data_IF_466178698886
#
_entry.id   IF_466178698886
#
_cell.length_a   1.000
_cell.length_b   1.000
_cell.length_c   1.000
_cell.angle_alpha   90.00
_cell.angle_beta   90.00
_cell.angle_gamma   90.00
#
_symmetry.space_group_name_H-M   'P 1'
#
loop_
_entity.id
_entity.type
_entity.pdbx_description
1 polymer ?
#
# COMPACT_ATOMS: atom_id res chain seq x y z
N UNK A 1 30.54 4.84 20.62
CA UNK A 1 28.78 5.58 20.54
C UNK A 1 27.92 4.67 19.72
N UNK A 2 28.59 4.15 18.59
CA UNK A 2 27.61 3.43 17.57
C UNK A 2 26.54 2.24 18.32
N UNK A 3 27.34 1.56 19.30
CA UNK A 3 26.83 0.22 19.95
C UNK A 3 25.70 0.92 20.41
N UNK A 4 26.17 2.00 21.41
CA UNK A 4 24.52 2.63 22.43
C UNK A 4 23.53 3.12 21.37
N UNK A 5 23.78 3.90 20.72
CA UNK A 5 22.88 4.21 19.91
C UNK A 5 21.64 2.71 19.02
N UNK A 6 22.35 2.27 18.61
CA UNK A 6 21.89 0.75 17.79
C UNK A 6 21.11 -0.05 19.16
N UNK A 7 21.57 -0.49 20.52
CA UNK A 7 21.08 -1.17 21.35
C UNK A 7 19.73 -0.11 21.70
N UNK A 8 19.56 0.91 21.72
CA UNK A 8 18.77 1.93 22.22
C UNK A 8 17.06 1.58 20.91
N UNK A 9 18.01 2.12 19.56
CA UNK A 9 17.09 1.71 18.78
C UNK A 9 16.73 -0.09 18.31
N UNK A 10 17.47 -1.27 19.03
CA UNK A 10 16.93 -2.05 19.44
C UNK A 10 15.84 -2.51 20.68
N UNK A 11 16.12 -1.68 21.66
CA UNK A 11 15.50 -1.86 22.60
C UNK A 11 13.68 -1.96 22.79
N UNK A 12 12.92 -2.66 23.06
CA UNK A 12 11.59 -3.27 23.65
C UNK A 12 10.98 -1.86 24.14
N UNK A 13 11.68 -0.94 24.94
CA UNK A 13 10.94 0.14 25.69
C UNK A 13 10.65 1.06 24.46
N UNK A 14 11.71 1.19 23.39
CA UNK A 14 11.50 2.36 22.68
C UNK A 14 10.08 2.01 21.68
N UNK A 15 10.22 0.55 21.67
CA UNK A 15 9.84 -0.08 20.34
C UNK A 15 7.87 0.03 20.94
N UNK A 16 7.94 0.07 22.48
CA UNK A 16 6.76 -0.02 23.25
C UNK A 16 6.25 1.70 23.07
N UNK A 17 7.22 2.41 23.19
CA UNK A 17 6.82 3.90 23.16
C UNK A 17 6.25 4.20 21.58
N UNK A 18 6.97 3.43 20.86
CA UNK A 18 6.24 3.79 19.44
C UNK A 18 4.60 3.10 19.76
N UNK A 19 4.23 2.20 19.92
CA UNK A 19 3.41 1.14 20.26
C UNK A 19 1.99 1.84 20.66
N UNK A 20 2.28 3.08 22.11
CA UNK A 20 1.87 3.73 22.83
C UNK A 20 1.43 4.73 21.72
N UNK A 21 2.04 5.40 21.33
CA UNK A 21 1.68 6.64 20.33
C UNK A 21 0.92 6.22 19.04
N UNK A 22 1.23 4.90 18.52
CA UNK A 22 0.61 4.65 17.12
C UNK A 22 -0.61 4.17 17.61
N UNK A 23 -1.09 3.23 18.54
CA UNK A 23 -2.37 2.86 18.87
C UNK A 23 -3.41 4.05 19.46
N UNK A 24 -2.78 4.56 20.55
CA UNK A 24 -3.25 5.55 21.59
C UNK A 24 -3.94 6.89 20.08
N UNK A 25 -2.95 7.43 19.41
CA UNK A 25 -3.38 8.51 18.55
C UNK A 25 -4.11 7.61 17.72
N UNK A 26 -4.13 6.80 16.90
CA UNK A 26 -5.00 5.58 16.42
C UNK A 26 -6.11 5.87 16.59
N UNK A 27 -7.04 5.42 18.11
CA UNK A 27 -8.13 5.65 18.23
C UNK A 27 -8.35 7.21 18.73
N UNK A 28 -7.77 8.00 19.61
CA UNK A 28 -8.17 9.45 19.31
C UNK A 28 -8.45 9.92 17.80
N UNK A 29 -7.63 9.23 16.83
CA UNK A 29 -8.35 10.03 15.71
C UNK A 29 -9.72 9.16 15.06
N UNK A 30 -9.27 7.99 14.90
CA UNK A 30 -10.55 6.96 14.79
C UNK A 30 -11.95 7.62 15.66
N UNK A 31 -11.82 8.07 16.67
CA UNK A 31 -13.22 9.06 17.52
C UNK A 31 -13.61 10.25 16.80
N UNK A 32 -12.70 11.21 16.24
CA UNK A 32 -12.71 11.86 15.70
C UNK A 32 -13.49 11.48 14.08
N UNK A 33 -12.90 11.03 13.56
CA UNK A 33 -13.27 10.62 12.12
C UNK A 33 -14.69 9.82 12.32
N UNK A 34 -15.24 8.96 13.60
CA UNK A 34 -16.77 8.67 14.05
C UNK A 34 -17.27 9.79 13.93
N UNK A 35 -16.79 10.90 14.44
CA UNK A 35 -18.05 11.80 14.85
C UNK A 35 -17.90 12.71 13.59
N UNK A 36 -17.18 13.14 12.53
CA UNK A 36 -16.79 13.86 11.39
C UNK A 36 -17.82 13.22 10.47
N UNK A 37 -17.63 11.83 10.48
CA UNK A 37 -18.27 10.89 9.72
C UNK A 37 -20.15 10.97 9.29
N UNK A 38 -20.52 10.77 11.04
CA UNK A 38 -22.00 10.89 11.46
C UNK A 38 -22.53 12.69 10.92
N UNK A 39 -21.79 13.34 11.68
CA UNK A 39 -22.04 14.83 12.07
C UNK A 39 -21.25 15.19 11.00
N UNK A 40 -20.16 15.47 10.23
CA UNK A 40 -20.04 16.74 8.87
C UNK A 40 -20.02 16.14 7.57
N UNK A 41 -20.06 14.86 7.44
CA UNK A 41 -20.12 14.28 6.03
C UNK A 41 -21.64 14.28 5.27
N UNK A 42 -22.75 14.30 6.73
CA UNK A 42 -23.73 14.67 5.49
C UNK A 42 -24.17 15.92 4.91
N UNK A 43 -24.00 17.04 5.52
CA UNK A 43 -23.76 18.19 5.55
C UNK A 43 -23.09 18.85 4.62
N UNK A 44 -21.34 18.42 4.98
CA UNK A 44 -20.55 18.74 4.17
C UNK A 44 -19.10 17.70 3.71
N UNK A 45 -19.69 16.80 2.68
CA UNK A 45 -18.53 15.91 2.27
C UNK A 45 -17.29 16.89 1.87
N UNK A 46 -17.27 17.89 1.13
CA UNK A 46 -15.85 18.44 0.96
C UNK A 46 -15.21 18.53 1.81
N UNK A 47 -15.76 19.16 3.25
CA UNK A 47 -14.86 19.64 4.24
C UNK A 47 -14.42 18.74 5.00
N UNK A 48 -15.32 17.65 5.27
CA UNK A 48 -15.24 15.89 5.89
C UNK A 48 -13.93 15.53 5.03
N UNK A 49 -13.79 15.28 3.81
CA UNK A 49 -12.61 15.03 3.02
C UNK A 49 -11.30 15.81 3.13
N UNK A 50 -11.30 17.75 3.42
CA UNK A 50 -10.52 18.38 3.75
C UNK A 50 -9.91 17.93 5.21
N UNK A 51 -10.81 17.95 5.81
CA UNK A 51 -10.24 17.51 7.54
C UNK A 51 -9.72 16.21 7.36
N UNK A 52 -10.30 15.19 6.89
CA UNK A 52 -9.95 13.65 6.76
C UNK A 52 -8.82 13.38 6.30
N UNK A 53 -7.88 14.41 5.34
CA UNK A 53 -6.46 14.36 5.04
C UNK A 53 -5.86 14.32 5.87
N UNK A 54 -6.30 15.31 6.68
CA UNK A 54 -4.87 16.08 8.09
C UNK A 54 -4.74 14.48 9.13
N UNK A 55 -6.42 14.01 9.36
CA UNK A 55 -6.17 13.04 10.07
C UNK A 55 -5.63 12.01 10.10
N UNK A 56 -5.65 11.68 8.51
CA UNK A 56 -5.00 10.16 7.82
C UNK A 56 -3.57 10.69 7.79
N UNK A 57 -3.29 11.94 7.11
CA UNK A 57 -1.95 11.87 7.51
C UNK A 57 -1.33 12.34 8.42
N UNK A 58 -1.64 12.51 10.23
CA UNK A 58 -1.25 12.76 10.81
C UNK A 58 -1.10 11.26 12.00
N UNK A 59 -1.70 10.64 11.35
CA UNK A 59 -1.45 8.92 11.69
C UNK A 59 -0.96 8.08 10.50
N UNK A 60 -0.87 7.90 9.31
CA UNK A 60 0.59 7.82 8.59
C UNK A 60 1.74 7.66 8.57
N UNK A 61 2.02 9.14 9.08
CA UNK A 61 3.23 9.59 9.03
C UNK A 61 3.93 9.25 10.10
N UNK A 62 3.32 8.72 11.06
CA UNK A 62 4.13 7.98 12.12
C UNK A 62 5.12 6.89 11.39
N UNK A 63 4.15 6.32 10.67
CA UNK A 63 5.01 4.81 9.98
C UNK A 63 6.05 5.57 9.16
N UNK A 64 5.69 6.34 8.06
CA UNK A 64 7.01 6.90 7.52
C UNK A 64 8.05 7.56 7.89
N UNK A 65 7.74 8.10 9.17
CA UNK A 65 8.59 8.72 10.48
C UNK A 65 9.35 7.28 10.56
N UNK A 66 9.45 6.08 11.16
CA UNK A 66 9.72 4.93 11.40
C UNK A 66 10.63 4.62 9.98
N UNK A 67 10.62 4.74 8.81
CA UNK A 67 10.90 4.53 7.65
C UNK A 67 12.40 5.97 7.58
N UNK A 68 11.75 7.31 7.44
CA UNK A 68 12.51 8.15 6.90
C UNK A 68 13.93 8.65 8.08
N UNK A 69 13.15 8.99 9.58
CA UNK A 69 14.16 8.97 10.76
C UNK A 69 14.54 7.88 11.64
N UNK A 70 13.83 7.44 12.44
CA UNK A 70 14.36 6.26 12.66
C UNK A 70 15.38 5.26 12.32
N UNK A 71 15.03 4.52 11.25
CA UNK A 71 15.24 3.62 10.52
C UNK A 71 16.87 4.50 9.42
N UNK A 72 16.02 5.56 9.01
CA UNK A 72 17.38 5.95 8.25
C UNK A 72 17.14 5.36 7.13
N UNK A 73 16.13 4.72 6.19
CA UNK A 73 15.98 4.19 5.18
C UNK A 73 15.98 5.55 3.74
N UNK A 74 16.54 5.10 2.84
CA UNK A 74 17.06 6.07 1.69
C UNK A 74 15.99 5.07 0.21
N UNK A 75 14.74 6.15 -0.13
CA UNK A 75 14.19 6.30 -1.23
C UNK A 75 14.90 6.95 -2.63
N UNK A 76 15.11 6.19 -3.73
CA UNK A 76 15.91 6.66 -4.84
C UNK A 76 14.78 7.10 -5.76
N UNK A 77 14.09 7.84 -6.05
CA UNK A 77 13.06 7.68 -7.67
C UNK A 77 13.80 8.62 -8.72
N UNK A 78 13.50 7.56 -9.95
CA UNK A 78 13.46 7.54 -11.44
C UNK A 78 12.86 8.24 -11.79
N UNK A 79 12.61 9.49 -12.12
CA UNK A 79 11.14 10.17 -13.23
C UNK A 79 11.70 11.30 -13.88
N UNK A 80 11.21 11.69 -14.74
CA UNK A 80 11.32 12.95 -15.72
C UNK A 80 10.78 13.40 -14.86
N UNK A 81 11.48 14.99 -15.29
CA UNK A 81 11.37 16.23 -15.11
C UNK A 81 9.65 16.73 -15.36
N UNK A 82 9.29 16.27 -16.48
CA UNK A 82 7.92 16.45 -16.89
C UNK A 82 7.13 15.50 -16.00
N UNK A 83 7.19 14.22 -15.65
CA UNK A 83 6.42 13.42 -14.92
C UNK A 83 6.23 14.10 -13.73
N UNK A 84 7.08 14.35 -12.97
CA UNK A 84 7.33 15.03 -11.83
C UNK A 84 6.50 16.41 -11.24
N UNK A 85 6.48 17.45 -12.18
CA UNK A 85 5.60 18.35 -12.07
C UNK A 85 3.96 18.05 -11.83
N UNK A 86 3.46 17.05 -12.33
CA UNK A 86 2.30 16.25 -12.19
C UNK A 86 2.22 15.54 -10.97
N UNK A 87 3.65 15.27 -10.27
CA UNK A 87 3.01 14.53 -9.11
C UNK A 87 2.38 14.99 -7.43
N UNK A 88 1.53 15.14 -7.41
CA UNK A 88 0.45 15.34 -5.72
C UNK A 88 -0.41 16.58 -6.51
N UNK A 89 -0.50 16.99 -7.92
CA UNK A 89 -1.36 17.60 -8.33
C UNK A 89 -2.63 17.17 -9.68
N UNK A 90 -2.64 15.76 -9.33
CA UNK A 90 -3.86 15.19 -9.92
C UNK A 90 -4.31 13.83 -9.00
N UNK A 91 -5.17 13.19 -9.79
CA UNK A 91 -5.68 12.04 -9.20
C UNK A 91 -5.07 10.89 -9.97
N UNK A 92 -4.21 9.90 -9.27
CA UNK A 92 -3.61 8.98 -10.11
C UNK A 92 -3.73 8.05 -9.19
N UNK A 93 -4.13 6.41 -10.45
CA UNK A 93 -4.03 5.36 -9.98
C UNK A 93 -2.56 4.43 -10.13
N UNK A 94 -2.10 4.42 -8.78
CA UNK A 94 -0.66 3.60 -8.71
C UNK A 94 -1.15 2.38 -9.21
N UNK A 95 0.33 2.19 -10.50
CA UNK A 95 0.40 0.42 -11.10
C UNK A 95 1.75 -0.10 -10.49
N UNK A 96 1.83 -0.89 -9.13
CA UNK A 96 2.93 -1.20 -8.93
C UNK A 96 3.02 -2.48 -8.57
N UNK A 97 4.56 -3.09 -8.60
CA UNK A 97 4.79 -4.46 -8.42
C UNK A 97 4.21 -4.46 -6.95
N UNK A 98 4.29 -6.04 -6.90
CA UNK A 98 4.11 -6.49 -5.21
C UNK A 98 5.10 -7.54 -4.61
N UNK A 99 6.12 -6.70 -4.62
CA UNK A 99 7.49 -8.22 -4.18
C UNK A 99 7.82 -7.74 -2.83
N UNK A 100 7.89 -6.76 -2.11
CA UNK A 100 8.43 -6.88 -0.31
C UNK A 100 7.64 -6.68 0.45
N UNK A 101 7.58 -6.96 1.85
CA UNK A 101 7.08 -6.40 2.97
C UNK A 101 6.33 -5.26 2.93
N UNK A 102 7.25 -4.40 2.61
CA UNK A 102 7.37 -3.21 2.83
C UNK A 102 6.79 -2.12 1.82
N UNK A 103 6.42 -2.61 0.24
CA UNK A 103 6.00 -1.71 -0.39
C UNK A 103 5.18 -0.90 -0.21
N UNK A 104 3.74 -0.94 0.75
CA UNK A 104 3.28 -0.30 1.04
C UNK A 104 3.40 0.70 1.60
N UNK A 105 4.57 0.70 2.98
CA UNK A 105 5.51 1.75 3.35
C UNK A 105 6.70 2.71 2.66
N UNK A 106 7.03 2.14 1.11
CA UNK A 106 8.01 2.66 0.30
C UNK A 106 6.78 3.58 -0.83
N UNK A 107 5.95 3.05 -1.04
CA UNK A 107 4.73 4.24 -1.31
C UNK A 107 4.14 4.97 -0.54
N UNK A 108 4.21 4.65 0.69
CA UNK A 108 3.90 6.21 1.19
C UNK A 108 5.16 7.11 1.69
N UNK A 109 6.44 6.85 1.85
CA UNK A 109 7.24 7.55 1.84
C UNK A 109 7.03 8.16 0.45
N UNK A 110 7.25 7.89 -1.03
CA UNK A 110 6.93 8.57 -1.70
C UNK A 110 5.62 9.78 -2.01
N UNK A 111 4.24 9.15 -1.43
CA UNK A 111 3.53 9.88 -1.04
C UNK A 111 3.68 11.12 -0.12
N UNK A 112 4.35 10.83 0.83
CA UNK A 112 5.15 11.84 1.65
C UNK A 112 5.48 12.88 1.01
N UNK A 113 6.56 12.76 0.05
CA UNK A 113 7.45 13.83 -0.69
C UNK A 113 6.62 14.40 -1.47
N UNK A 114 5.60 13.86 -2.27
CA UNK A 114 5.05 14.48 -3.37
C UNK A 114 3.08 15.32 -2.98
N UNK A 115 3.24 15.62 -1.35
CA UNK A 115 2.26 16.06 -0.52
C UNK A 115 0.99 15.45 -1.02
N UNK A 116 0.76 13.54 -0.73
CA UNK A 116 -0.73 13.39 -1.28
C UNK A 116 -0.81 11.81 0.20
N UNK A 117 0.47 11.88 1.08
CA UNK A 117 -0.27 11.09 1.92
C UNK A 117 -1.48 10.95 2.99
N UNK A 118 -1.60 12.09 2.97
CA UNK A 118 -2.75 11.95 3.60
C UNK A 118 -4.10 11.53 2.69
N UNK A 119 -4.61 11.39 1.46
CA UNK A 119 -4.96 10.60 0.52
C UNK A 119 -4.58 9.56 -0.42
N UNK A 120 -3.71 8.88 0.10
CA UNK A 120 -3.29 8.21 -0.89
C UNK A 120 -4.05 6.46 0.15
N UNK A 121 -4.72 5.84 -1.05
CA UNK A 121 -5.45 4.74 -0.86
C UNK A 121 -5.05 3.52 -1.38
N UNK A 122 -6.14 2.59 -1.09
CA UNK A 122 -5.78 0.87 -1.57
C UNK A 122 -6.72 0.25 -1.96
N UNK A 123 -6.88 -0.71 -2.59
CA UNK A 123 -7.49 -2.07 -2.91
C UNK A 123 -7.53 -2.69 -1.66
N UNK A 124 -8.30 -3.08 -0.76
CA UNK A 124 -8.28 -3.83 0.30
C UNK A 124 -8.70 -4.66 0.85
N UNK A 125 -9.03 -6.04 1.37
CA UNK A 125 -9.87 -6.84 1.82
C UNK A 125 -11.08 -6.52 2.66
N UNK A 126 -11.85 -6.76 1.92
CA UNK A 126 -12.82 -6.18 3.24
C UNK A 126 -13.18 -6.24 5.00
N UNK A 127 -12.65 -7.58 5.24
CA UNK A 127 -12.27 -7.87 6.59
C UNK A 127 -11.61 -7.17 7.49
N UNK A 128 -10.25 -6.37 6.68
CA UNK A 128 -9.33 -5.44 7.08
C UNK A 128 -10.15 -3.80 7.90
N UNK A 129 -11.22 -3.49 7.13
CA UNK A 129 -12.43 -2.28 7.65
C UNK A 129 -12.59 -2.54 9.69
N UNK A 130 -12.80 -4.24 10.09
CA UNK A 130 -12.81 -4.52 11.01
C UNK A 130 -11.50 -4.15 11.91
N UNK A 131 -10.29 -3.66 11.52
CA UNK A 131 -9.45 -4.35 12.32
C UNK A 131 -9.05 -2.44 12.89
N UNK A 132 -9.10 -2.65 14.42
CA UNK A 132 -8.73 -1.22 14.97
C UNK A 132 -7.47 -0.34 14.81
N UNK A 133 -8.00 0.97 14.66
CA UNK A 133 -6.67 2.13 14.16
C UNK A 133 -6.95 2.37 12.92
N UNK A 134 -6.28 1.04 12.13
CA UNK A 134 -5.52 1.55 10.34
C UNK A 134 -7.30 1.03 9.74
N UNK A 135 -7.80 -0.04 10.18
CA UNK A 135 -8.82 -0.72 9.62
C UNK A 135 -10.21 0.73 9.61
N UNK A 136 -10.09 0.84 10.61
CA UNK A 136 -11.15 1.85 10.89
C UNK A 136 -10.70 3.45 10.09
N UNK A 137 -9.51 3.81 10.14
CA UNK A 137 -9.10 4.60 9.61
C UNK A 137 -9.46 4.71 7.83
N UNK A 138 -9.22 3.20 7.50
CA UNK A 138 -9.55 3.50 6.17
C UNK A 138 -10.88 3.24 5.64
N UNK A 139 -11.69 2.78 6.29
CA UNK A 139 -12.92 3.05 6.29
C UNK A 139 -14.14 4.21 6.12
N UNK A 140 -13.21 5.19 7.42
CA UNK A 140 -13.54 7.06 7.63
C UNK A 140 -12.84 7.38 5.92
N UNK A 141 -12.00 6.93 5.56
CA UNK A 141 -10.66 7.31 4.18
C UNK A 141 -11.89 7.37 3.08
N UNK A 142 -12.73 6.48 2.84
CA UNK A 142 -13.52 5.49 1.93
C UNK A 142 -12.67 4.73 1.28
N UNK A 143 -11.18 3.98 1.57
CA UNK A 143 -10.96 3.04 0.64
C UNK A 143 -11.95 1.73 -0.10
N UNK A 144 -11.12 1.47 -1.08
CA UNK A 144 -11.97 0.36 -1.59
C UNK A 144 -12.32 -0.92 -1.05
N UNK A 145 -12.65 -1.57 -0.79
CA UNK A 145 -12.64 -2.57 0.25
C UNK A 145 -13.60 -4.07 -1.09
N UNK A 146 -12.83 -4.72 -1.22
CA UNK A 146 -12.84 -5.48 -1.98
C UNK A 146 -14.22 -7.54 -1.24
N UNK A 147 -14.73 -7.83 -1.67
CA UNK A 147 -15.28 -8.97 -1.27
C UNK A 147 -14.79 -10.65 -1.68
N UNK A 148 -13.64 -10.01 -2.75
CA UNK A 148 -12.90 -11.18 -3.65
C UNK A 148 -13.63 -11.82 -4.50
N UNK A 149 -14.86 -11.61 -4.82
CA UNK A 149 -16.02 -12.17 -5.71
C UNK A 149 -15.95 -10.84 -6.83
N UNK A 150 -15.57 -11.21 -8.02
CA UNK A 150 -15.31 -10.31 -8.95
C UNK A 150 -16.75 -9.28 -9.47
N UNK A 151 -17.77 -10.93 -9.67
CA UNK A 151 -18.99 -10.16 -9.93
C UNK A 151 -19.91 -8.77 -8.90
N UNK A 152 -19.24 -8.94 -7.64
CA UNK A 152 -19.74 -7.96 -6.59
C UNK A 152 -18.85 -7.05 -6.80
N UNK A 153 -17.87 -6.93 -6.43
CA UNK A 153 -16.64 -6.07 -7.00
C UNK A 153 -16.93 -5.31 -8.06
N UNK A 154 -17.01 -5.69 -9.03
CA UNK A 154 -17.59 -4.79 -10.40
C UNK A 154 -17.85 -3.74 -9.98
N UNK A 155 -19.18 -3.65 -9.59
CA UNK A 155 -20.07 -2.19 -9.15
C UNK A 155 -19.19 -1.71 -8.04
N UNK A 156 -19.16 -2.32 -7.07
CA UNK A 156 -18.28 -1.88 -6.23
C UNK A 156 -17.08 -0.70 -6.60
N UNK A 157 -16.21 -1.19 -7.20
CA UNK A 157 -15.31 -0.92 -8.01
C UNK A 157 -15.48 0.57 -8.94
N UNK A 158 -16.61 0.28 -9.46
CA UNK A 158 -17.29 2.08 -10.70
C UNK A 158 -17.98 2.49 -9.44
N UNK A 159 -18.44 2.24 -8.01
CA UNK A 159 -19.07 3.12 -7.40
C UNK A 159 -17.96 4.44 -6.44
N UNK A 160 -17.26 3.45 -6.04
CA UNK A 160 -15.89 3.71 -5.31
C UNK A 160 -15.28 4.65 -5.87
N UNK A 161 -14.93 4.90 -7.52
CA UNK A 161 -13.50 5.06 -7.74
C UNK A 161 -14.36 6.17 -7.81
N UNK A 162 -15.62 6.31 -8.52
CA UNK A 162 -16.69 7.63 -8.41
C UNK A 162 -16.21 8.43 -7.59
N UNK A 163 -16.64 7.55 -6.11
CA UNK A 163 -16.29 8.72 -5.07
C UNK A 163 -14.86 9.41 -4.75
N UNK A 164 -13.94 8.73 -5.13
CA UNK A 164 -12.84 8.97 -5.11
C UNK A 164 -11.85 10.37 -6.17
N UNK A 165 -12.64 10.32 -7.22
CA UNK A 165 -12.88 11.15 -8.39
C UNK A 165 -13.24 12.46 -8.19
N UNK A 166 -14.33 12.25 -6.93
CA UNK A 166 -15.42 13.30 -6.36
C UNK A 166 -13.99 14.44 -5.01
N UNK A 167 -12.84 13.63 -4.92
CA UNK A 167 -12.58 14.30 -4.03
C UNK A 167 -11.81 15.84 -4.55
N UNK A 168 -11.61 16.77 -3.56
CA UNK A 168 -11.48 17.83 -3.89
C UNK A 168 -9.76 18.53 -3.94
N UNK A 169 -9.13 17.36 -3.05
CA UNK A 169 -7.71 17.07 -3.37
C UNK A 169 -7.35 15.91 -4.01
N UNK A 170 -6.16 15.84 -4.74
CA UNK A 170 -5.49 14.82 -5.32
C UNK A 170 -5.44 13.26 -4.17
N UNK A 171 -6.19 12.33 -5.04
CA UNK A 171 -5.99 11.16 -4.36
C UNK A 171 -5.62 9.98 -5.34
N UNK A 172 -4.24 9.13 -4.35
CA UNK A 172 -3.57 8.36 -5.17
C UNK A 172 -3.91 6.77 -5.12
N UNK A 173 -4.77 6.29 -5.55
CA UNK A 173 -4.95 4.67 -5.62
C UNK A 173 -4.08 3.40 -5.78
N UNK A 174 -3.32 3.05 -4.34
CA UNK A 174 -2.91 1.59 -5.38
C UNK A 174 -3.28 0.43 -5.70
N UNK A 175 -2.93 0.11 -6.84
CA UNK A 175 -3.54 -1.56 -7.40
C UNK A 175 -2.26 -2.01 -7.51
N UNK A 176 -2.04 -3.07 -6.79
CA UNK A 176 -1.11 -4.14 -7.33
C UNK A 176 -1.33 -5.42 -7.76
N UNK A 177 -1.45 -5.10 -9.38
CA UNK A 177 -1.86 -6.47 -10.06
C UNK A 177 -1.96 -7.28 -10.25
N UNK A 178 -0.48 -8.00 -9.52
CA UNK A 178 -0.19 -9.01 -9.33
C UNK A 178 -1.30 -10.02 -8.10
N UNK A 179 -1.87 -9.09 -7.04
CA UNK A 179 -3.10 -9.58 -6.43
C UNK A 179 -2.47 -10.14 -5.52
N UNK A 180 -1.47 -10.07 -4.78
CA UNK A 180 -0.39 -11.02 -3.61
C UNK A 180 0.53 -10.80 -3.55
N UNK A 181 1.74 -10.59 -2.42
CA UNK A 181 3.07 -10.75 -2.64
C UNK A 181 3.52 -12.13 -3.01
N UNK A 182 4.52 -11.34 -3.91
CA UNK A 182 5.75 -12.70 -4.59
C UNK A 182 6.53 -13.13 -3.34
N UNK A 183 6.40 -14.93 -3.64
CA UNK A 183 6.84 -16.06 -3.12
C UNK A 183 7.05 -17.03 -4.22
N UNK A 184 8.68 -17.86 -4.07
CA UNK A 184 8.46 -18.37 -4.94
C UNK A 184 7.72 -19.45 -4.84
N UNK A 185 6.87 -19.99 -4.25
CA UNK A 185 5.76 -21.15 -4.41
C UNK A 185 5.14 -20.64 -5.22
N UNK A 186 4.57 -19.18 -5.13
CA UNK A 186 3.38 -18.28 -5.92
C UNK A 186 3.97 -18.11 -7.25
N UNK A 187 5.29 -17.97 -7.28
CA UNK A 187 5.84 -18.06 -8.62
C UNK A 187 5.82 -19.19 -9.53
N UNK A 188 6.11 -20.45 -8.96
CA UNK A 188 5.99 -21.35 -9.58
C UNK A 188 4.54 -21.41 -10.25
N UNK A 189 3.59 -21.73 -9.10
CA UNK A 189 1.82 -21.46 -10.01
C UNK A 189 1.64 -20.39 -10.68
N UNK A 190 2.51 -19.22 -10.64
CA UNK A 190 2.51 -18.34 -11.87
C UNK A 190 2.78 -19.00 -12.94
N UNK A 191 3.79 -19.32 -13.29
CA UNK A 191 4.48 -19.90 -14.30
C UNK A 191 3.89 -21.12 -14.66
N UNK A 192 3.45 -21.78 -14.18
CA UNK A 192 2.54 -22.92 -14.49
C UNK A 192 1.24 -22.73 -15.14
N UNK A 193 0.38 -21.43 -14.49
CA UNK A 193 -0.39 -20.44 -15.21
C UNK A 193 0.12 -19.91 -16.06
N UNK A 194 0.96 -19.64 -16.67
CA UNK A 194 1.31 -18.65 -17.78
C UNK A 194 1.42 -19.96 -18.70
N UNK A 195 2.25 -20.89 -18.53
CA UNK A 195 2.33 -22.33 -19.37
C UNK A 195 1.45 -22.74 -19.84
N UNK A 196 -0.04 -22.83 -19.10
CA UNK A 196 -1.15 -24.07 -19.18
C UNK A 196 -1.78 -22.91 -20.47
N UNK A 197 -1.78 -21.73 -20.24
CA UNK A 197 -2.21 -20.73 -21.13
C UNK A 197 -1.57 -19.92 -21.81
N UNK A 198 -0.42 -20.26 -22.99
CA UNK A 198 0.30 -20.18 -24.00
C UNK A 198 0.66 -18.88 -22.95
N UNK A 199 0.81 -18.11 -22.31
CA UNK A 199 1.68 -16.63 -22.03
C UNK A 199 2.60 -16.51 -21.91
N UNK A 200 3.56 -15.49 -21.59
CA UNK A 200 4.74 -15.82 -21.76
C UNK A 200 5.27 -15.85 -19.95
N UNK A 201 5.95 -16.64 -19.70
CA UNK A 201 6.39 -17.00 -18.13
C UNK A 201 7.15 -15.30 -17.78
N UNK A 202 7.03 -15.08 -16.99
CA UNK A 202 7.76 -13.65 -15.86
C UNK A 202 8.74 -14.33 -15.13
N UNK A 203 9.91 -13.87 -14.83
CA UNK A 203 11.07 -14.48 -13.80
C UNK A 203 10.77 -13.82 -12.43
N UNK A 204 10.43 -12.49 -12.16
CA UNK A 204 10.98 -11.55 -11.30
C UNK A 204 9.21 -11.14 -10.56
N UNK A 205 8.64 -11.57 -11.60
CA UNK A 205 6.99 -10.91 -11.09
C UNK A 205 6.08 -11.99 -11.08
N UNK A 206 4.78 -11.86 -10.53
CA UNK A 206 3.59 -12.84 -10.93
C UNK A 206 2.52 -12.41 -12.39
N UNK A 207 2.29 -13.20 -12.50
CA UNK A 207 1.27 -12.65 -14.00
C UNK A 207 -0.18 -12.05 -13.15
N UNK A 208 -0.02 -10.77 -14.03
CA UNK A 208 -0.60 -9.81 -13.38
C UNK A 208 -2.38 -9.66 -13.62
N UNK A 209 -3.24 -9.63 -12.45
CA UNK A 209 -4.36 -10.09 -12.49
C UNK A 209 -5.19 -8.68 -13.16
N UNK A 210 -5.84 -8.75 -14.76
CA UNK A 210 -6.15 -7.32 -15.54
C UNK A 210 -7.58 -7.30 -14.81
N UNK A 211 -8.53 -7.70 -14.32
CA UNK A 211 -9.80 -7.29 -13.85
C UNK A 211 -9.72 -6.34 -12.79
N UNK A 212 -9.31 -6.14 -12.27
CA UNK A 212 -8.97 -4.85 -11.23
C UNK A 212 -8.98 -3.98 -11.81
N UNK A 213 -8.07 -3.59 -12.92
CA UNK A 213 -7.60 -2.24 -13.72
C UNK A 213 -8.58 -2.66 -15.00
N UNK A 214 -8.74 -3.37 -15.47
CA UNK A 214 -10.07 -3.09 -16.33
C UNK A 214 -11.49 -2.85 -15.84
N UNK A 215 -11.90 -3.06 -14.34
CA UNK A 215 -13.06 -2.35 -14.03
C UNK A 215 -12.54 -0.61 -13.37
N UNK A 216 -11.70 -0.43 -13.49
CA UNK A 216 -11.36 0.74 -12.60
C UNK A 216 -11.42 1.79 -13.98
N UNK A 217 -10.70 1.67 -14.60
CA UNK A 217 -10.02 2.26 -16.26
C UNK A 217 -11.39 3.07 -16.78
N UNK A 218 -12.45 2.71 -16.92
CA UNK A 218 -13.45 3.94 -17.33
C UNK A 218 -14.00 4.25 -16.46
N UNK A 219 -13.61 4.76 -15.21
CA UNK A 219 -14.28 5.61 -14.26
C UNK A 219 -13.11 6.45 -14.36
N UNK A 220 -11.85 6.15 -14.11
CA UNK A 220 -10.79 7.12 -14.26
C UNK A 220 -10.26 7.73 -15.52
N UNK A 221 -10.67 7.68 -16.56
CA UNK A 221 -10.19 8.55 -17.71
C UNK A 221 -11.24 9.79 -17.69
N UNK A 222 -10.07 10.58 -18.23
CA UNK A 222 -10.60 12.01 -18.67
C UNK A 222 -10.04 12.83 -17.04
N UNK A 223 -10.22 12.43 -15.68
CA UNK A 223 -10.16 12.58 -14.34
C UNK A 223 -8.76 12.19 -13.84
N UNK A 224 -7.94 11.24 -14.44
CA UNK A 224 -6.44 11.14 -13.83
C UNK A 224 -5.61 10.12 -14.43
N UNK A 225 -4.14 10.15 -13.91
CA UNK A 225 -3.12 9.28 -14.76
C UNK A 225 -3.01 8.04 -14.33
N UNK A 226 -2.24 7.40 -14.62
CA UNK A 226 -1.64 6.11 -14.47
C UNK A 226 -0.41 6.47 -13.99
N UNK A 227 0.37 6.18 -13.01
CA UNK A 227 1.62 6.20 -12.44
C UNK A 227 2.17 4.46 -12.30
N UNK A 228 2.75 4.08 -13.61
CA UNK A 228 3.77 3.21 -13.61
C UNK A 228 4.80 2.74 -12.37
N UNK A 229 4.56 2.03 -11.75
CA UNK A 229 5.52 2.11 -10.57
C UNK A 229 6.41 0.75 -10.93
N UNK A 230 7.68 0.70 -10.93
CA UNK A 230 8.56 -0.38 -10.60
C UNK A 230 9.93 -0.12 -9.47
N UNK A 231 9.27 -1.05 -8.41
CA UNK A 231 10.18 -0.77 -7.34
C UNK A 231 10.96 -1.69 -7.18
N UNK A 232 12.60 -1.63 -6.96
CA UNK A 232 13.39 -2.59 -6.33
C UNK A 232 14.48 -2.29 -5.39
N UNK A 233 14.63 -3.54 -4.42
CA UNK A 233 15.29 -3.24 -3.77
C UNK A 233 16.68 -4.47 -3.87
N UNK A 234 17.69 -4.06 -3.79
CA UNK A 234 19.30 -4.48 -3.90
C UNK A 234 18.73 -6.23 -3.65
N UNK A 235 18.93 -7.46 -4.44
CA UNK A 235 18.91 -8.73 -4.19
C UNK A 235 19.84 -9.17 -3.13
N UNK A 236 20.78 -8.62 -3.16
CA UNK A 236 22.09 -8.71 -1.97
C UNK A 236 22.16 -7.95 -1.03
N UNK A 237 20.90 -7.13 -0.58
CA UNK A 237 20.80 -6.18 0.49
C UNK A 237 21.47 -6.90 1.85
N UNK A 238 22.02 -6.61 3.08
CA UNK A 238 22.29 -6.99 4.21
C UNK A 238 20.90 -6.80 5.13
N UNK A 239 20.42 -6.05 4.82
CA UNK A 239 18.84 -6.03 5.65
C UNK A 239 18.19 -6.31 4.64
N UNK A 240 16.78 -7.37 5.08
CA UNK A 240 15.60 -7.74 4.75
C UNK A 240 14.88 -6.89 4.76
N UNK A 241 13.87 -6.46 3.71
CA UNK A 241 13.04 -5.58 3.41
C UNK A 241 11.97 -5.28 4.20
N UNK A 242 11.58 -5.69 5.68
CA UNK A 242 10.42 -6.56 6.86
C UNK A 242 10.19 -4.66 7.89
N UNK A 243 8.98 -5.22 8.08
CA UNK A 243 8.87 -3.83 9.17
C UNK A 243 9.64 -3.84 10.71
N UNK A 244 9.94 -5.02 10.72
CA UNK A 244 11.21 -5.68 11.73
C UNK A 244 12.16 -5.18 11.65
N UNK A 245 13.01 -4.96 10.59
CA UNK A 245 14.02 -4.36 10.50
C UNK A 245 13.79 -2.84 10.43
N UNK A 246 13.04 -2.12 9.78
CA UNK A 246 12.68 -0.30 10.10
C UNK A 246 12.61 -0.34 11.62
N UNK A 247 11.87 -1.08 12.06
CA UNK A 247 11.66 -0.78 13.54
C UNK A 247 12.88 -0.93 14.53
N UNK A 248 14.23 -2.02 14.75
CA UNK A 248 15.29 -2.21 15.06
C UNK A 248 16.21 -0.88 14.32
N UNK A 249 15.49 0.14 13.69
CA UNK A 249 16.68 1.18 13.12
C UNK A 249 17.92 0.66 12.16
N UNK A 250 17.20 -0.55 11.48
CA UNK A 250 18.03 -0.90 10.39
C UNK A 250 17.57 -0.36 8.96
N UNK A 251 18.17 0.30 8.25
CA UNK A 251 17.91 1.04 6.69
C UNK A 251 17.85 -0.23 5.70
N UNK A 252 16.84 0.54 5.24
CA UNK A 252 16.57 -0.30 3.47
C UNK A 252 16.91 1.05 2.59
N UNK A 253 17.63 0.64 1.63
CA UNK A 253 17.80 1.07 0.35
C UNK A 253 16.87 0.80 -0.79
N UNK A 254 15.90 1.48 -1.31
CA UNK A 254 14.76 1.01 -1.88
C UNK A 254 14.77 2.26 -3.44
N UNK A 255 14.85 1.36 -4.61
CA UNK A 255 14.70 2.28 -5.89
C UNK A 255 13.04 1.98 -6.16
N UNK A 256 12.95 2.95 -7.31
CA UNK A 256 11.29 3.42 -7.89
C UNK A 256 11.69 3.76 -9.56
N UNK A 257 11.65 2.95 -10.17
CA UNK A 257 11.40 3.80 -11.57
C UNK A 257 9.64 4.09 -11.57
N UNK A 258 9.29 5.65 -11.90
CA UNK A 258 8.19 5.78 -12.09
C UNK A 258 7.97 6.72 -13.58
N UNK A 259 6.93 6.62 -14.04
CA UNK A 259 6.47 6.84 -15.46
C UNK A 259 4.64 7.40 -14.95
N UNK A 260 4.43 8.33 -15.95
CA UNK A 260 2.86 9.35 -16.08
C UNK A 260 2.67 8.50 -17.24
N UNK A 261 1.26 8.27 -17.21
CA UNK A 261 0.71 7.32 -18.22
C UNK A 261 -0.65 7.99 -18.30
N UNK A 262 -0.93 9.29 -19.03
CA UNK A 262 -2.22 10.02 -19.18
C UNK A 262 -3.35 8.28 -19.20
N UNK A 263 -4.95 8.35 -18.62
CA UNK A 263 -5.80 7.79 -19.06
C UNK A 263 -6.25 7.37 -20.40
N UNK A 264 -6.48 8.73 -21.03
CA UNK A 264 -6.81 8.89 -22.24
C UNK A 264 -5.89 8.22 -23.33
N UNK A 265 -4.67 7.62 -23.23
CA UNK A 265 -3.86 6.74 -24.28
C UNK A 265 -3.89 5.55 -23.59
N UNK A 266 -4.73 5.42 -22.99
CA UNK A 266 -4.67 3.89 -22.23
C UNK A 266 -5.97 2.87 -23.14
N UNK A 267 -6.03 1.41 -24.17
CA UNK A 267 -6.63 1.47 -24.71
C UNK A 267 -8.44 0.87 -24.19
N UNK A 268 -9.64 1.21 -24.91
CA UNK A 268 -10.57 1.81 -24.49
C UNK A 268 -11.78 0.11 -23.84
N UNK A 269 -10.95 -0.73 -25.10
CA UNK A 269 -11.49 -2.33 -24.97
C UNK A 269 -10.90 -2.86 -23.78
N UNK A 270 -12.15 -3.75 -22.71
CA UNK A 270 -11.20 -4.06 -21.77
C UNK A 270 -10.06 -5.38 -22.14
N UNK A 271 -10.74 -6.43 -23.50
CA UNK A 271 -9.04 -7.07 -23.83
C UNK A 271 -8.19 -6.43 -24.11
N UNK A 272 -7.89 -5.29 -24.50
CA UNK A 272 -7.06 -4.46 -25.11
C UNK A 272 -6.25 -3.78 -23.86
N UNK A 273 -6.99 -3.47 -22.89
CA UNK A 273 -6.69 -2.69 -21.46
C UNK A 273 -5.90 -4.15 -20.57
N UNK A 274 -6.61 -5.27 -20.53
CA UNK A 274 -6.01 -6.47 -20.36
C UNK A 274 -4.67 -6.53 -20.86
N UNK A 275 -4.02 -6.90 -22.14
CA UNK A 275 -3.38 -7.07 -23.01
C UNK A 275 -2.50 -6.15 -22.82
N UNK A 276 -2.53 -4.65 -22.30
CA UNK A 276 -1.73 -3.77 -21.91
C UNK A 276 -0.91 -3.96 -20.79
N UNK A 277 -1.51 -4.47 -20.03
CA UNK A 277 -1.32 -4.48 -17.98
C UNK A 277 -0.57 -5.88 -18.65
N UNK A 278 -0.51 -6.78 -19.40
CA UNK A 278 0.41 -7.68 -19.48
C UNK A 278 1.64 -7.29 -19.82
N UNK A 279 1.46 -6.83 -20.97
CA UNK A 279 3.00 -5.96 -21.49
C UNK A 279 3.67 -4.99 -21.11
N UNK A 280 2.72 -4.35 -19.94
CA UNK A 280 3.63 -3.43 -19.02
C UNK A 280 4.24 -4.51 -17.93
N UNK A 281 3.75 -5.67 -17.17
CA UNK A 281 4.08 -6.25 -16.25
C UNK A 281 5.17 -7.77 -17.38
N UNK A 282 5.76 -7.55 -18.84
CA UNK A 282 6.71 -8.41 -19.68
C UNK A 282 7.83 -6.83 -19.49
N UNK A 283 7.40 -5.66 -19.24
CA UNK A 283 8.53 -4.68 -19.33
C UNK A 283 9.14 -4.43 -17.94
N UNK A 284 8.19 -4.25 -17.21
CA UNK A 284 8.76 -5.06 -15.36
C UNK A 284 9.35 -5.84 -14.99
N UNK A 285 9.06 -6.92 -15.58
CA UNK A 285 10.17 -7.84 -15.82
C UNK A 285 11.70 -7.79 -16.07
N UNK A 286 12.06 -7.44 -17.48
CA UNK A 286 13.20 -6.65 -17.70
C UNK A 286 13.89 -5.86 -16.95
N UNK A 287 12.97 -4.79 -16.37
CA UNK A 287 13.64 -3.59 -15.40
C UNK A 287 14.33 -4.65 -14.19
N UNK A 288 13.41 -5.80 -13.89
CA UNK A 288 13.65 -6.35 -12.68
C UNK A 288 14.71 -7.11 -12.63
N UNK A 289 14.96 -7.80 -13.69
CA UNK A 289 16.42 -8.46 -14.23
C UNK A 289 17.42 -7.20 -14.45
N UNK A 290 16.92 -6.46 -15.21
CA UNK A 290 18.07 -5.27 -15.01
C UNK A 290 18.38 -4.80 -13.79
N UNK A 291 17.57 -4.34 -13.14
CA UNK A 291 17.98 -4.19 -10.92
C UNK A 291 18.71 -5.30 -10.47
N UNK A 292 18.54 -6.43 -10.78
CA UNK A 292 19.04 -7.68 -9.82
C UNK A 292 20.43 -7.38 -10.44
N UNK A 293 20.92 -7.58 -11.89
CA UNK A 293 21.84 -8.08 -12.66
C UNK A 293 23.04 -6.66 -12.48
N UNK A 294 22.62 -5.45 -12.77
CA UNK A 294 23.34 -4.10 -13.11
C UNK A 294 23.21 -3.16 -12.11
N UNK A 295 22.25 -3.40 -10.92
CA UNK A 295 21.68 -2.27 -9.93
C UNK A 295 21.01 -0.78 -10.63
N UNK A 296 20.74 -1.18 -12.18
CA UNK A 296 19.69 0.04 -12.50
C UNK A 296 18.65 -0.50 -13.26
N UNK A 297 17.83 0.10 -13.31
CA UNK A 297 16.19 -0.30 -14.04
C UNK A 297 16.12 -0.39 -15.98
N UNK A 298 17.52 0.32 -16.42
CA UNK A 298 17.77 0.28 -17.54
C UNK A 298 18.16 -0.57 -18.46
N UNK A 299 19.04 -0.86 -18.37
CA UNK A 299 20.22 -2.22 -19.11
C UNK A 299 19.67 -2.90 -19.46
N UNK A 300 19.38 -2.88 -20.83
CA UNK A 300 18.75 -4.30 -21.18
C UNK A 300 16.83 -4.18 -20.83
N UNK A 301 16.26 -3.56 -20.60
CA UNK A 301 15.32 -2.98 -20.46
C UNK A 301 14.33 -2.33 -21.23
N UNK A 302 15.02 -2.17 -22.46
CA UNK A 302 14.43 -1.31 -23.54
C UNK A 302 13.44 0.00 -22.36
N UNK A 303 13.74 0.56 -21.47
CA UNK A 303 13.35 1.68 -20.71
C UNK A 303 14.65 2.61 -20.69
N UNK A 304 13.97 4.37 -21.62
CA UNK A 304 15.26 5.01 -21.56
C UNK A 304 15.19 5.20 -20.00
N UNK A 305 17.08 6.01 -19.88
CA UNK A 305 17.49 5.75 -18.24
C UNK A 305 17.63 7.53 -18.05
N UNK A 306 16.57 7.38 -16.47
CA UNK A 306 16.72 8.48 -15.89
C UNK A 306 17.36 8.56 -14.73
N UNK A 307 17.92 10.23 -14.15
CA UNK A 307 18.53 10.13 -13.49
C UNK A 307 17.84 9.66 -11.78
N UNK A 308 18.55 9.17 -11.03
CA UNK A 308 18.09 9.03 -9.75
C UNK A 308 17.95 10.48 -8.82
N UNK A 309 16.71 10.65 -8.71
CA UNK A 309 16.39 11.40 -7.28
C UNK A 309 15.97 10.92 -5.64
N UNK A 310 17.40 11.42 -4.81
CA UNK A 310 17.43 10.81 -2.95
C UNK A 310 15.91 11.54 -2.59
N UNK A 311 15.53 11.51 -2.94
CA UNK A 311 14.22 11.56 -1.70
C UNK A 311 14.51 12.06 -0.17
N UNK A 312 14.34 13.02 0.24
CA UNK A 312 14.42 13.79 1.58
C UNK A 312 13.59 13.55 2.52
N UNK A 313 13.91 13.37 4.01
CA UNK A 313 13.18 13.45 4.86
C UNK A 313 12.21 14.61 5.03
N UNK A 314 10.84 14.77 5.37
CA UNK A 314 10.17 15.90 5.75
C UNK A 314 10.33 15.68 7.05
N UNK A 315 10.60 17.34 7.26
CA UNK A 315 10.36 18.02 8.89
C UNK A 315 9.25 17.63 9.61
N UNK A 316 7.93 17.70 8.85
CA UNK A 316 6.15 17.27 9.22
C UNK A 316 6.28 15.84 9.70
N UNK A 317 6.37 15.06 9.63
CA UNK A 317 6.81 13.45 9.81
C UNK A 317 7.18 13.61 11.35
N UNK A 318 8.58 13.79 11.28
CA UNK A 318 9.24 14.05 12.95
C UNK A 318 8.80 14.98 13.80
N UNK A 319 8.31 16.23 13.56
CA UNK A 319 7.51 17.06 14.05
C UNK A 319 5.80 16.29 14.64
N UNK A 320 4.95 16.12 13.75
CA UNK A 320 3.96 15.09 14.47
C UNK A 320 4.22 14.05 15.25
N UNK A 321 5.45 13.24 14.94
CA UNK A 321 5.85 12.19 15.91
C UNK A 321 6.04 12.23 16.94
N UNK A 322 6.79 13.41 17.43
CA UNK A 322 7.43 14.12 18.28
C UNK A 322 6.38 14.30 19.62
N UNK A 323 4.95 15.27 18.35
CA UNK A 323 3.84 15.74 19.04
C UNK A 323 2.61 14.73 19.67
N UNK A 324 3.00 13.33 19.10
CA UNK A 324 2.04 12.29 19.48
C UNK A 324 2.79 11.74 20.55
N UNK A 325 3.87 11.63 20.61
CA UNK A 325 4.68 11.40 21.65
C UNK A 325 4.75 12.00 22.94
N UNK A 326 4.82 13.02 23.04
CA UNK A 326 4.27 14.50 23.74
C UNK A 326 3.13 14.05 24.55
N UNK A 327 2.06 14.00 23.74
CA UNK A 327 0.28 14.10 24.21
C UNK A 327 0.06 12.63 24.61
N UNK A 328 0.89 11.59 24.38
CA UNK A 328 0.28 10.39 24.56
C UNK A 328 1.59 9.16 25.50
N UNK A 329 2.61 9.33 25.43
CA UNK A 329 3.76 8.43 25.98
C UNK A 329 4.22 9.26 27.58
N UNK A 330 3.97 10.62 27.66
CA UNK A 330 4.61 11.72 28.56
C UNK A 330 3.46 11.05 29.34
N UNK A 331 2.04 11.61 29.18
CA UNK A 331 0.81 11.48 30.31
C UNK A 331 1.12 10.25 31.17
N UNK A 332 0.98 8.97 29.96
CA UNK A 332 1.05 7.72 30.54
C UNK A 332 1.95 7.39 31.18
N UNK A 333 3.34 7.41 31.44
CA UNK A 333 4.49 6.98 32.19
C UNK A 333 4.20 8.03 33.19
N UNK A 334 4.14 8.96 33.70
CA UNK A 334 4.39 9.62 34.41
C UNK A 334 2.83 9.34 35.38
N UNK A 335 1.79 9.00 34.87
CA UNK A 335 0.58 8.39 35.33
C UNK A 335 0.73 7.17 36.44
N UNK A 336 1.49 5.96 35.24
CA UNK A 336 2.02 4.65 35.37
C UNK A 336 2.95 4.84 36.69
N UNK A 337 4.13 5.91 37.16
CA UNK A 337 5.07 6.31 37.79
C UNK A 337 4.70 6.58 39.25
N UNK A 338 3.58 7.76 38.82
CA UNK A 338 2.58 8.34 40.22
C UNK A 338 1.90 6.92 40.91
N UNK A 339 0.91 6.24 39.87
CA UNK A 339 0.71 5.63 40.80
C UNK A 339 1.16 4.03 41.26
N UNK A 340 2.30 4.13 41.17
CA UNK A 340 3.24 2.92 41.80
C UNK A 340 3.57 4.01 42.78
N UNK A 341 4.47 5.23 42.69
CA UNK A 341 4.66 5.93 44.21
C UNK A 341 3.97 6.49 45.19
N UNK A 342 2.51 6.35 44.45
CA UNK A 342 1.18 6.37 45.70
C UNK A 342 0.41 5.49 46.35
N UNK A 343 1.49 3.99 45.52
CA UNK A 343 0.80 2.77 46.40
C UNK A 343 -0.49 2.45 45.77
N UNK A 344 -1.16 2.94 44.62
CA UNK A 344 -2.39 2.67 44.32
C UNK A 344 -2.08 1.84 43.17
N UNK A 345 -1.37 0.54 43.64
CA UNK A 345 -1.75 -0.98 42.45
C UNK A 345 -2.67 -1.48 41.78
N UNK A 346 -3.61 -0.81 42.03
CA UNK A 346 -4.73 -1.40 41.42
C UNK A 346 -4.65 -0.38 39.63
N UNK A 347 -4.82 0.62 39.87
CA UNK A 347 -4.44 1.92 38.61
C UNK A 347 -2.82 1.61 37.80
N UNK A 348 -2.22 0.88 38.67
CA UNK A 348 -0.61 0.57 38.46
C UNK A 348 -0.85 -0.60 37.00
N UNK A 349 -1.65 -1.65 37.98
CA UNK A 349 -1.74 -3.02 37.43
C UNK A 349 -2.70 -2.72 36.11
N UNK A 350 -3.40 -2.02 35.62
CA UNK A 350 -4.64 -1.43 34.55
C UNK A 350 -3.40 -0.92 33.82
N UNK A 351 -2.28 0.43 34.08
CA UNK A 351 -2.15 0.71 33.11
C UNK A 351 -0.81 0.02 32.47
N UNK A 352 -0.08 -0.83 33.50
CA UNK A 352 0.28 -1.60 32.97
C UNK A 352 0.20 -2.88 31.90
N UNK A 353 -1.20 -3.40 32.56
CA UNK A 353 -1.77 -4.42 31.68
C UNK A 353 -2.11 -3.85 30.08
N UNK A 354 -2.67 -2.35 30.38
CA UNK A 354 -2.75 -1.66 28.97
C UNK A 354 -1.39 -1.84 27.69
N UNK A 355 -0.03 -1.11 28.70
CA UNK A 355 0.99 -1.15 28.10
C UNK A 355 1.49 -2.40 27.16
N UNK A 356 1.29 -4.11 28.03
CA UNK A 356 0.97 -5.20 27.63
C UNK A 356 0.54 -5.20 26.28
N UNK A 357 -0.97 -4.76 26.82
CA UNK A 357 -2.05 -4.97 25.51
C UNK A 357 -1.22 -4.25 24.29
N UNK A 358 -1.03 -3.01 23.89
CA UNK A 358 -0.17 -2.51 22.92
C UNK A 358 1.02 -3.22 22.22
N UNK A 359 2.08 -3.71 23.55
CA UNK A 359 2.98 -4.28 23.00
C UNK A 359 2.47 -5.38 21.98
N UNK A 360 1.60 -6.58 22.71
CA UNK A 360 1.04 -7.50 22.11
C UNK A 360 0.20 -7.31 20.73
N UNK A 361 -0.58 -6.28 20.33
CA UNK A 361 -0.97 -5.45 19.50
C UNK A 361 -0.05 -5.65 18.47
N UNK A 362 1.19 -4.60 18.76
CA UNK A 362 2.03 -4.37 17.95
C UNK A 362 2.88 -5.53 17.15
N UNK A 363 3.46 -6.45 18.15
CA UNK A 363 3.77 -7.70 17.56
C UNK A 363 2.63 -8.73 16.37
N UNK A 364 1.44 -8.19 17.24
CA UNK A 364 0.39 -8.99 16.15
C UNK A 364 0.17 -8.43 14.67
N UNK A 365 0.46 -6.91 14.69
CA UNK A 365 0.46 -6.09 13.49
C UNK A 365 1.51 -6.47 12.73
N UNK A 366 3.50 -6.34 13.21
CA UNK A 366 3.92 -6.86 12.04
C UNK A 366 4.02 -7.99 12.42
N UNK A 367 3.23 -9.42 12.99
CA UNK A 367 3.36 -10.27 12.46
C UNK A 367 1.78 -10.85 11.00
N UNK A 368 0.58 -9.57 11.22
CA UNK A 368 0.36 -9.76 10.09
C UNK A 368 0.56 -9.09 8.68
N UNK A 369 1.83 -8.19 8.61
CA UNK A 369 2.49 -7.48 7.76
C UNK A 369 3.32 -8.81 6.62
N UNK A 370 3.90 -10.08 7.29
CA UNK A 370 5.11 -10.58 6.93
C UNK A 370 4.11 -11.58 5.38
N UNK A 371 5.50 -11.72 4.92
CA UNK A 371 5.45 -12.05 3.64
C UNK A 371 4.45 -13.72 3.94
N UNK A 372 4.71 -14.52 4.55
CA UNK A 372 4.27 -15.72 4.84
C UNK A 372 2.30 -15.58 5.32
N UNK A 373 1.87 -14.23 5.98
CA UNK A 373 0.51 -14.40 6.00
C UNK A 373 0.05 -13.52 4.56
N UNK A 374 1.02 -13.19 3.70
CA UNK A 374 0.15 -12.99 2.58
C UNK A 374 -1.26 -13.95 1.90
N UNK A 375 -1.82 -13.57 0.93
CA UNK A 375 -2.76 -14.26 1.12
C UNK A 375 -2.66 -15.99 0.29
N UNK A 376 -3.59 -16.59 0.65
CA UNK A 376 -3.19 -18.02 0.39
C UNK A 376 -3.53 -18.30 -1.31
N UNK A 377 -4.45 -17.37 -1.86
CA UNK A 377 -4.85 -16.72 -3.30
C UNK A 377 -3.93 -17.39 -4.22
N UNK A 378 -3.81 -18.20 -5.29
CA UNK A 378 -3.14 -18.48 -6.21
C UNK A 378 -2.41 -19.40 -5.96
N UNK A 379 -2.16 -20.32 -4.68
CA UNK A 379 -1.14 -21.24 -4.16
C UNK A 379 -2.21 -22.62 -3.85
N UNK A 380 -3.28 -22.21 -3.51
CA UNK A 380 -4.66 -23.83 -3.71
C UNK A 380 -5.33 -23.63 -4.45
N UNK A 381 -4.71 -24.83 -5.35
CA UNK A 381 -5.76 -25.80 -6.32
C UNK A 381 -6.60 -26.45 -4.94
N UNK A 382 -7.84 -25.87 -4.84
CA UNK A 382 -8.77 -27.09 -4.34
C UNK A 382 -8.75 -28.07 -5.48
N UNK A 383 -8.05 -29.21 -4.95
CA UNK A 383 -8.81 -30.65 -5.48
C UNK A 383 -10.49 -30.77 -5.19
N UNK A 384 -10.57 -30.57 -6.09
CA UNK A 384 -11.93 -31.07 -6.53
C UNK A 384 -12.94 -30.57 -7.82
N UNK A 385 -12.60 -31.24 -9.04
CA UNK A 385 -12.90 -30.99 -10.35
C UNK A 385 -14.49 -30.49 -10.07
N UNK A 386 -14.90 -29.53 -10.86
CA UNK A 386 -16.12 -28.94 -11.62
C UNK A 386 -15.43 -28.24 -12.59
N UNK A 387 -16.23 -28.38 -14.39
CA UNK A 387 -15.16 -27.75 -15.42
C UNK A 387 -16.02 -26.19 -15.57
N UNK A 388 -15.29 -25.38 -15.80
CA UNK A 388 -15.44 -23.70 -15.96
C UNK A 388 -16.48 -23.89 -17.02
N UNK A 389 -17.41 -22.70 -16.81
CA UNK A 389 -18.42 -22.49 -18.09
C UNK A 389 -18.52 -22.31 -19.48
N UNK A 390 -19.09 -22.71 -20.55
CA UNK A 390 -17.97 -22.38 -21.90
C UNK A 390 -17.86 -21.67 -22.44
N UNK A 391 -17.09 -21.50 -23.46
CA UNK A 391 -17.11 -20.69 -24.20
C UNK A 391 -18.22 -20.49 -25.56
N UNK A 392 -18.43 -18.94 -25.28
CA UNK A 392 -19.26 -18.82 -26.37
C UNK A 392 -18.99 -19.03 -27.98
N UNK A 393 -19.99 -19.83 -28.02
CA UNK A 393 -19.48 -19.94 -29.98
C UNK A 393 -20.88 -19.12 -30.27
N UNK A 394 -20.22 -18.17 -31.32
CA UNK A 394 -20.93 -17.20 -32.42
C UNK A 394 -21.75 -18.20 -33.32
N UNK A 395 -23.17 -18.23 -32.92
CA UNK A 395 -23.94 -18.86 -33.76
C UNK A 395 -24.28 -17.98 -35.56
N UNK A 396 -24.15 -17.69 -36.26
CA UNK A 396 -24.74 -17.41 -37.28
C UNK A 396 -25.99 -18.20 -37.36
N UNK A 397 -26.77 -17.08 -37.80
CA UNK A 397 -28.76 -17.18 -38.02
C UNK A 397 -28.48 -17.14 -39.53
N UNK A 398 -28.37 -18.56 -40.13
CA UNK A 398 -28.37 -17.75 -41.72
C UNK A 398 -29.67 -18.84 -41.92
N UNK A 399 -30.59 -17.85 -42.89
CA UNK A 399 -32.30 -18.47 -42.55
C UNK A 399 -32.08 -19.28 -43.70
N UNK A 400 -33.14 -19.79 -43.78
CA UNK A 400 -33.95 -20.64 -44.49
C UNK A 400 -34.84 -21.18 -44.47
N UNK A 401 -36.05 -21.30 -46.00
CA UNK A 401 -37.54 -21.31 -46.05
C UNK A 401 -38.23 -22.60 -45.74
N UNK A 402 -39.18 -22.35 -45.74
CA UNK A 402 -40.27 -23.56 -46.30
C UNK A 402 -40.59 -25.44 -46.43
N UNK A 403 -41.05 -25.58 -45.86
CA UNK A 403 -42.47 -25.87 -45.75
C UNK A 403 -43.49 -26.63 -45.32
#
# INVERSE_FOLDING_TARGET
>A
MAGLWAMIKQSTLVHLCFAISYFTSGLVINTVQCILYFGLKPFNKRLYRKIGYYLCYSFYSQLVFLADWWSGSTLYVYISDEDLKYCGKEHVLLLMNHTYEIDWLVGWVFCEKVGVLGNCKAYAKKVIQYIPTIGWAWKFAEFVFLERSFDKDKEIIGRQIKEIMDYPDPVWLLLNAEGTRFTEKKHEASVKFARDRGMVELKHHLIPRTKGFTASLPNLRGRSSVLDIQLGIAKDSPVKPTIFNILNGKPITAHMHVRRIPTESLPEAEEAAAEWVQELFRQKDRMQESFHTHGDFFTGSDVPRKHAIKMQPRLHTLVNMVAWNVVTVIPMTYALAQSLLDGQYMYFSIGASTLLAFYLLMVKAIGMSKISKASSYGSERKANGHPSSPAHHNGDAETTKTK
#
